data_IF_309243196008
#
_entry.id   IF_309243196008
#
_cell.length_a   1.000
_cell.length_b   1.000
_cell.length_c   1.000
_cell.angle_alpha   90.00
_cell.angle_beta   90.00
_cell.angle_gamma   90.00
#
_symmetry.space_group_name_H-M   'P 1'
#
loop_
_entity.id
_entity.type
_entity.pdbx_description
1 polymer ?
#
# COMPACT_ATOMS: atom_id res chain seq x y z
N UNK A 1 1.02 -29.50 15.29
CA UNK A 1 1.62 -27.89 15.00
C UNK A 1 2.79 -27.41 16.05
N UNK A 2 3.97 -27.16 15.28
CA UNK A 2 5.15 -26.70 16.05
C UNK A 2 5.04 -25.49 16.32
N UNK A 3 5.13 -25.18 17.56
CA UNK A 3 5.05 -23.88 18.02
C UNK A 3 5.57 -22.54 17.33
N UNK A 4 4.71 -21.55 17.32
CA UNK A 4 5.66 -20.69 16.49
C UNK A 4 6.87 -19.95 17.45
N UNK A 5 8.20 -19.93 17.16
CA UNK A 5 9.66 -19.82 17.84
C UNK A 5 9.20 -17.97 17.66
N UNK A 6 8.70 -17.62 19.70
CA UNK A 6 8.07 -16.80 19.70
C UNK A 6 10.03 -15.95 19.75
N UNK A 7 9.73 -14.67 19.07
CA UNK A 7 11.22 -13.59 18.44
C UNK A 7 11.31 -13.23 19.89
N UNK A 8 13.16 -13.18 19.80
CA UNK A 8 13.76 -12.91 20.89
C UNK A 8 13.41 -10.92 20.80
N UNK A 9 13.77 -9.86 21.75
CA UNK A 9 13.62 -8.85 21.89
C UNK A 9 14.76 -8.00 20.91
N UNK A 10 15.84 -8.71 20.79
CA UNK A 10 16.45 -8.07 19.88
C UNK A 10 16.05 -8.41 18.29
N UNK A 11 15.36 -9.24 17.77
CA UNK A 11 15.09 -9.75 16.54
C UNK A 11 13.70 -8.92 16.37
N UNK A 12 12.63 -8.33 17.26
CA UNK A 12 11.54 -7.63 17.20
C UNK A 12 12.69 -5.87 16.97
N UNK A 13 13.25 -5.46 18.29
CA UNK A 13 13.96 -4.54 17.44
C UNK A 13 14.37 -4.59 16.08
N UNK A 14 15.48 -5.12 15.51
CA UNK A 14 15.77 -5.20 14.21
C UNK A 14 13.91 -5.38 13.39
N UNK A 15 13.45 -6.14 13.46
CA UNK A 15 11.95 -5.95 12.63
C UNK A 15 11.15 -4.59 12.74
N UNK A 16 11.11 -4.08 13.65
CA UNK A 16 9.79 -2.84 14.47
C UNK A 16 10.61 -1.67 14.02
N UNK A 17 9.50 -0.74 13.55
CA UNK A 17 9.91 0.50 13.64
C UNK A 17 10.00 1.00 15.29
N UNK A 18 10.67 1.98 16.00
CA UNK A 18 10.63 2.76 17.27
C UNK A 18 8.82 2.80 17.77
N UNK A 19 7.74 3.15 17.00
CA UNK A 19 6.86 3.37 17.19
C UNK A 19 5.95 1.65 17.61
N UNK A 20 6.11 1.28 16.74
CA UNK A 20 5.68 -0.09 16.17
C UNK A 20 6.22 -0.92 17.54
N UNK A 21 7.35 -0.95 17.89
CA UNK A 21 8.31 -1.70 19.27
C UNK A 21 7.25 -1.23 20.49
N UNK A 22 7.51 -0.06 20.66
CA UNK A 22 6.63 0.81 21.62
C UNK A 22 5.67 0.56 21.98
N UNK A 23 4.34 0.22 20.74
CA UNK A 23 2.75 -0.16 21.08
C UNK A 23 3.32 -1.78 21.37
N UNK A 24 3.65 -2.25 20.38
CA UNK A 24 3.50 -4.02 20.34
C UNK A 24 3.84 -4.40 22.01
N UNK A 25 5.27 -3.94 22.34
CA UNK A 25 6.17 -4.70 23.37
C UNK A 25 5.93 -3.82 24.74
N UNK A 26 5.59 -2.20 24.49
CA UNK A 26 5.38 -1.46 26.13
C UNK A 26 4.47 -1.06 26.16
N UNK A 27 3.21 -1.62 25.49
CA UNK A 27 1.56 -1.14 25.96
C UNK A 27 1.86 0.18 26.19
N UNK A 28 2.30 1.04 24.75
CA UNK A 28 1.91 2.26 24.61
C UNK A 28 1.05 2.31 23.59
N UNK A 29 0.97 3.90 23.27
CA UNK A 29 -0.13 4.47 22.51
C UNK A 29 0.17 5.14 21.54
N UNK A 30 -0.58 5.38 20.42
CA UNK A 30 -0.43 6.31 19.54
C UNK A 30 -0.81 7.70 19.11
N UNK A 31 -0.27 8.27 18.83
CA UNK A 31 -1.20 9.53 18.67
C UNK A 31 -2.29 9.74 17.84
N UNK A 32 -3.93 10.12 18.55
CA UNK A 32 -5.24 10.19 17.45
C UNK A 32 -5.08 10.89 16.67
N UNK A 33 -5.42 10.56 15.60
CA UNK A 33 -6.14 10.96 15.01
C UNK A 33 -4.57 11.51 13.29
N UNK A 34 -3.78 10.98 13.97
CA UNK A 34 -2.19 11.08 13.42
C UNK A 34 -1.62 9.73 13.42
N UNK A 35 -2.03 8.71 13.31
CA UNK A 35 -1.93 7.09 13.00
C UNK A 35 -2.50 7.17 11.76
N UNK A 36 -1.89 5.47 11.19
CA UNK A 36 -2.05 4.74 9.33
C UNK A 36 -3.41 4.72 9.73
N UNK A 37 -4.25 3.56 10.43
CA UNK A 37 -5.41 3.61 9.84
C UNK A 37 -6.56 3.78 10.24
N UNK A 38 -6.62 5.01 11.19
CA UNK A 38 -7.93 5.21 11.73
C UNK A 38 -9.09 5.73 10.80
N UNK A 39 -8.45 6.12 9.53
CA UNK A 39 -9.55 6.95 8.34
C UNK A 39 -9.25 5.71 7.18
N UNK A 40 -8.51 4.56 7.69
CA UNK A 40 -8.61 3.40 6.11
C UNK A 40 -10.20 2.87 5.71
N UNK A 41 -10.25 2.97 4.47
CA UNK A 41 -11.79 2.72 4.48
C UNK A 41 -11.64 1.55 3.21
N UNK A 42 -10.41 1.44 2.97
CA UNK A 42 -9.74 0.54 2.09
C UNK A 42 -10.98 -1.39 2.40
N UNK A 43 -10.73 -1.88 1.39
CA UNK A 43 -11.33 -3.05 1.83
C UNK A 43 -10.22 -3.96 1.88
N UNK A 44 -9.87 -5.01 3.11
CA UNK A 44 -8.86 -6.00 3.15
C UNK A 44 -8.86 -5.91 4.84
N UNK A 45 -7.96 -7.00 5.34
CA UNK A 45 -7.62 -7.67 7.03
C UNK A 45 -6.45 -6.86 7.44
N UNK A 46 -6.41 -6.46 8.58
CA UNK A 46 -5.84 -6.02 9.29
C UNK A 46 -4.85 -7.15 10.28
N UNK A 47 -3.68 -7.32 10.04
CA UNK A 47 -2.87 -8.45 11.04
C UNK A 47 -1.70 -8.19 11.28
N UNK A 48 -1.42 -8.78 12.62
CA UNK A 48 -0.72 -8.28 13.90
C UNK A 48 0.97 -8.20 12.97
N UNK A 49 1.58 -7.27 13.49
CA UNK A 49 2.66 -6.74 13.04
C UNK A 49 3.75 -7.40 13.04
N UNK A 50 4.00 -7.60 14.42
CA UNK A 50 4.81 -8.70 14.97
C UNK A 50 4.48 -10.24 14.25
N UNK A 51 3.48 -11.05 14.11
CA UNK A 51 3.11 -12.39 13.84
C UNK A 51 2.90 -12.91 12.42
N UNK A 52 2.09 -11.58 11.77
CA UNK A 52 1.16 -11.70 10.92
C UNK A 52 -0.40 -12.12 11.04
N UNK A 53 -0.69 -12.87 12.03
CA UNK A 53 -2.07 -12.97 12.56
C UNK A 53 -2.90 -12.49 12.19
N UNK A 54 -3.78 -12.46 11.59
CA UNK A 54 -5.45 -12.03 11.39
C UNK A 54 -5.88 -11.32 12.10
N UNK A 55 -6.25 -10.36 12.16
CA UNK A 55 -6.76 -10.05 13.36
C UNK A 55 -8.11 -9.06 13.15
N UNK A 56 -8.37 -8.07 12.17
CA UNK A 56 -9.60 -7.52 11.71
C UNK A 56 -9.83 -7.45 10.62
N UNK A 57 -11.54 -7.38 10.59
CA UNK A 57 -11.44 -6.93 8.74
C UNK A 57 -11.75 -5.64 8.60
N UNK A 58 -12.10 -5.21 7.47
CA UNK A 58 -12.89 -4.00 7.30
C UNK A 58 -14.00 -4.10 7.00
N UNK A 59 -14.29 -5.19 7.20
CA UNK A 59 -16.31 -5.43 6.91
C UNK A 59 -16.67 -5.03 8.65
N UNK A 60 -16.09 -4.99 9.07
CA UNK A 60 -16.30 -4.78 10.93
C UNK A 60 -15.56 -3.52 11.62
N UNK A 61 -15.14 -2.72 10.61
CA UNK A 61 -14.33 -1.50 10.62
C UNK A 61 -15.44 -0.62 10.93
N UNK A 62 -15.11 0.41 11.63
CA UNK A 62 -16.56 1.83 11.43
C UNK A 62 -15.60 3.04 12.34
N UNK A 63 -15.93 3.96 11.70
CA UNK A 63 -15.68 5.65 12.06
C UNK A 63 -16.34 5.69 13.73
N UNK A 64 -15.49 5.54 14.35
CA UNK A 64 -16.02 6.03 16.04
C UNK A 64 -15.65 7.37 16.14
N UNK A 65 -14.78 7.96 15.51
CA UNK A 65 -14.25 9.64 16.01
C UNK A 65 -13.48 9.74 17.17
N UNK A 66 -12.76 8.10 17.59
CA UNK A 66 -11.64 8.30 18.47
C UNK A 66 -10.25 8.56 17.84
N UNK A 67 -10.40 8.45 16.82
CA UNK A 67 -8.57 8.99 16.29
C UNK A 67 -7.47 7.50 15.68
N UNK A 68 -8.47 6.52 16.51
CA UNK A 68 -7.81 5.18 16.23
C UNK A 68 -8.95 4.12 15.45
N UNK A 69 -8.25 3.41 14.44
CA UNK A 69 -9.00 2.50 13.96
C UNK A 69 -9.63 1.64 14.79
N UNK A 70 -11.18 1.61 14.99
CA UNK A 70 -12.33 0.85 15.68
C UNK A 70 -12.86 0.13 14.64
N UNK A 71 -13.04 -1.31 14.99
CA UNK A 71 -13.99 -2.48 15.40
C UNK A 71 -14.93 -2.92 15.90
N UNK A 72 -16.57 -4.06 15.66
CA UNK A 72 -16.95 -4.01 16.06
C UNK A 72 -16.45 -5.67 16.54
N UNK A 73 -15.82 -6.23 16.23
CA UNK A 73 -15.31 -7.38 16.29
C UNK A 73 -14.29 -8.10 15.70
N UNK A 74 -13.35 -9.07 16.04
CA UNK A 74 -12.07 -9.27 16.04
C UNK A 74 -12.04 -10.22 14.57
N UNK A 75 -11.54 -10.70 13.82
CA UNK A 75 -11.98 -11.50 12.36
C UNK A 75 -12.40 -13.14 12.91
N UNK A 76 -11.62 -13.71 14.28
CA UNK A 76 -11.86 -15.32 14.81
C UNK A 76 -11.86 -14.53 16.66
N UNK A 77 -12.50 -14.80 17.24
CA UNK A 77 -12.48 -14.74 18.45
C UNK A 77 -11.29 -15.32 19.23
N UNK A 78 -10.69 -16.52 18.77
CA UNK A 78 -9.37 -16.99 18.77
C UNK A 78 -8.41 -16.24 18.52
N UNK A 79 -8.79 -15.11 17.76
CA UNK A 79 -7.18 -14.44 17.57
C UNK A 79 -6.96 -13.05 18.08
N UNK A 80 -7.90 -12.84 19.41
CA UNK A 80 -7.04 -11.87 20.64
C UNK A 80 -7.44 -12.55 22.18
N UNK A 81 -6.82 -11.99 22.80
CA UNK A 81 -6.82 -12.52 23.91
C UNK A 81 -7.00 -11.00 24.60
N UNK A 82 -7.96 -11.41 25.89
CA UNK A 82 -8.20 -10.21 27.20
C UNK A 82 -7.96 -9.73 27.72
N UNK A 83 -7.36 -9.06 28.62
CA UNK A 83 -6.40 -8.99 29.75
C UNK A 83 -7.04 -7.38 30.55
N UNK A 84 -7.44 -7.48 31.64
CA UNK A 84 -7.70 -6.17 32.81
C UNK A 84 -6.45 -5.46 32.49
N UNK A 85 -6.86 -4.10 32.42
CA UNK A 85 -5.59 -3.29 32.39
C UNK A 85 -6.21 -2.27 34.03
N UNK A 86 -5.01 -2.11 34.73
CA UNK A 86 -5.91 -1.07 35.79
C UNK A 86 -4.76 0.19 35.74
N UNK A 87 -4.02 0.42 34.77
CA UNK A 87 -2.49 1.20 34.96
C UNK A 87 -3.67 3.02 34.67
N UNK A 88 -2.55 3.74 34.42
CA UNK A 88 -3.36 5.55 34.79
C UNK A 88 -4.70 5.76 35.74
N UNK A 89 -4.91 4.85 36.51
CA UNK A 89 -6.42 5.26 37.19
C UNK A 89 -7.18 4.47 36.82
N UNK A 90 -6.89 3.73 35.77
CA UNK A 90 -8.54 3.70 34.68
C UNK A 90 -8.66 2.46 34.80
N UNK A 91 -10.01 1.50 34.88
CA UNK A 91 -10.36 0.42 34.78
C UNK A 91 -10.30 -0.29 33.30
N UNK A 92 -9.81 -0.77 32.32
CA UNK A 92 -10.08 -1.35 30.62
C UNK A 92 -9.80 -3.07 30.54
N UNK A 93 -10.48 -2.98 29.67
CA UNK A 93 -9.99 -4.18 28.99
C UNK A 93 -8.67 -4.25 27.80
N UNK A 94 -7.73 -4.48 27.77
CA UNK A 94 -6.32 -4.62 27.26
C UNK A 94 -7.17 -6.02 25.80
N UNK A 95 -6.75 -5.42 24.73
CA UNK A 95 -6.41 -6.36 24.29
C UNK A 95 -5.17 -6.70 23.22
N UNK A 96 -4.93 -7.89 23.29
CA UNK A 96 -3.62 -8.95 22.43
C UNK A 96 -3.50 -9.77 21.34
N UNK A 97 -2.82 -9.78 20.98
CA UNK A 97 -2.97 -11.26 19.49
C UNK A 97 -2.50 -11.82 20.36
N UNK A 98 -3.13 -12.90 19.83
CA UNK A 98 -3.25 -14.36 20.71
C UNK A 98 -2.05 -14.86 19.94
N UNK A 99 -1.46 -15.11 18.84
CA UNK A 99 -0.21 -15.71 18.25
C UNK A 99 1.23 -14.75 18.60
N UNK A 100 1.26 -13.70 18.49
CA UNK A 100 2.22 -12.52 18.60
C UNK A 100 2.48 -11.99 19.95
N UNK A 101 1.03 -12.03 21.03
CA UNK A 101 1.25 -11.41 22.64
C UNK A 101 1.54 -10.04 22.58
N UNK A 102 1.02 -9.27 20.89
CA UNK A 102 1.12 -7.79 20.93
C UNK A 102 0.19 -6.89 21.84
N UNK A 103 0.14 -6.37 22.62
CA UNK A 103 -0.19 -5.20 22.81
C UNK A 103 -0.87 -4.56 21.51
N UNK A 104 -2.43 -4.19 21.50
CA UNK A 104 -3.15 -3.89 20.35
C UNK A 104 -3.93 -2.63 20.53
N UNK A 105 -4.75 -2.67 21.85
CA UNK A 105 -5.19 -1.56 22.02
C UNK A 105 -6.29 -1.72 23.54
N UNK A 106 -7.46 -1.36 23.38
CA UNK A 106 -8.50 -2.03 24.11
C UNK A 106 -9.75 -2.08 23.85
N UNK A 107 -10.46 -2.97 24.10
CA UNK A 107 -12.07 -2.98 24.06
C UNK A 107 -12.82 -2.45 25.20
N UNK A 108 -13.93 -1.85 24.62
CA UNK A 108 -14.80 -0.80 25.27
C UNK A 108 -16.84 -1.15 24.99
N UNK A 109 -17.84 -1.23 26.05
CA UNK A 109 -18.67 -1.72 25.75
C UNK A 109 -19.64 -0.45 24.71
N UNK A 110 -19.19 0.53 24.34
CA UNK A 110 -19.54 1.69 23.41
C UNK A 110 -19.93 1.37 21.81
N UNK A 111 -19.42 -0.23 21.83
CA UNK A 111 -19.46 -0.27 19.62
C UNK A 111 -20.96 -0.53 19.48
N UNK A 112 -21.13 0.12 17.99
CA UNK A 112 -22.50 0.35 17.23
C UNK A 112 -22.62 -1.45 16.48
N UNK A 113 -21.67 -2.23 16.91
CA UNK A 113 -22.38 -3.89 16.69
C UNK A 113 -23.21 -4.33 17.56
N UNK A 114 -23.95 -5.55 17.21
CA UNK A 114 -24.78 -6.33 17.79
C UNK A 114 -24.21 -6.99 19.95
N UNK A 115 -23.35 -6.94 19.40
CA UNK A 115 -22.32 -7.41 20.84
C UNK A 115 -22.05 -6.10 21.91
N UNK A 116 -22.19 -4.86 21.30
CA UNK A 116 -22.16 -3.42 21.96
C UNK A 116 -20.53 -3.02 21.84
N UNK A 117 -19.67 -4.05 21.56
CA UNK A 117 -17.90 -3.44 21.97
C UNK A 117 -17.55 -2.69 20.66
N UNK A 118 -16.96 -1.91 20.79
CA UNK A 118 -15.62 -1.25 20.04
C UNK A 118 -14.30 -1.62 20.75
N UNK A 119 -13.39 -2.48 19.76
CA UNK A 119 -12.23 -2.72 19.82
C UNK A 119 -11.18 -1.34 18.82
N UNK A 120 -10.74 -0.65 20.03
CA UNK A 120 -10.15 0.76 19.82
C UNK A 120 -8.88 0.30 19.57
N UNK A 121 -7.88 0.36 18.50
CA UNK A 121 -6.93 -0.63 18.01
C UNK A 121 -5.82 0.39 17.68
N UNK A 122 -4.42 0.58 18.31
CA UNK A 122 -3.49 0.70 17.61
C UNK A 122 -2.82 0.51 16.26
N UNK A 123 -2.68 1.64 15.06
CA UNK A 123 -2.56 1.57 13.98
C UNK A 123 -0.78 0.59 13.77
N UNK A 124 0.17 1.13 14.48
CA UNK A 124 1.49 0.95 14.94
C UNK A 124 1.18 -0.80 15.57
N UNK A 125 0.00 -1.53 16.08
CA UNK A 125 0.24 -2.84 16.03
C UNK A 125 -0.25 -3.75 14.76
N UNK A 126 -0.98 -3.19 13.62
CA UNK A 126 -1.53 -3.56 12.41
C UNK A 126 -0.23 -3.49 11.72
N UNK A 127 -0.67 -4.57 10.34
CA UNK A 127 -0.24 -4.34 8.97
C UNK A 127 -1.62 -4.74 8.06
N UNK A 128 -1.93 -3.55 7.69
CA UNK A 128 -2.84 -3.42 6.37
C UNK A 128 -2.71 -4.39 4.98
N UNK A 129 -3.57 -5.46 4.97
CA UNK A 129 -3.69 -6.44 3.71
C UNK A 129 -4.64 -6.23 2.70
N UNK A 130 -4.58 -5.34 1.36
CA UNK A 130 -5.93 -5.17 0.53
C UNK A 130 -6.47 -6.56 0.65
N UNK A 131 -7.80 -6.80 -0.07
CA UNK A 131 -8.50 -7.54 -0.31
C UNK A 131 -7.72 -8.20 -2.11
N UNK A 132 -7.11 -7.06 -2.39
CA UNK A 132 -6.70 -7.90 -3.72
C UNK A 132 -5.43 -8.27 -3.64
N UNK A 133 -4.40 -7.97 -2.66
CA UNK A 133 -3.40 -8.84 -2.27
C UNK A 133 -3.47 -9.91 -1.73
N UNK A 134 -4.65 -10.30 -0.75
CA UNK A 134 -4.86 -11.35 0.04
C UNK A 134 -4.21 -12.75 -0.42
N UNK A 135 -4.35 -12.88 -1.49
CA UNK A 135 -4.26 -14.53 -2.09
C UNK A 135 -2.64 -14.50 -2.27
N UNK A 136 -1.87 -13.66 -2.91
CA UNK A 136 -0.16 -13.48 -2.94
C UNK A 136 0.65 -13.27 -1.19
N UNK A 137 -0.21 -12.87 -0.63
CA UNK A 137 -0.41 -12.39 1.11
C UNK A 137 -0.25 -13.66 1.99
N UNK A 138 -0.56 -14.93 1.44
CA UNK A 138 -1.15 -15.90 1.98
C UNK A 138 -2.15 -16.35 2.68
N UNK A 139 -3.53 -14.93 2.51
CA UNK A 139 -4.59 -15.21 3.18
C UNK A 139 -5.84 -15.13 2.34
N UNK A 140 -5.63 -15.80 1.15
CA UNK A 140 -6.98 -15.83 0.24
C UNK A 140 -8.05 -16.77 0.54
N UNK A 141 -7.46 -17.66 2.24
CA UNK A 141 -8.96 -17.74 2.76
C UNK A 141 -9.83 -17.18 3.05
N UNK A 142 -9.81 -15.73 2.96
CA UNK A 142 -11.28 -14.41 3.49
C UNK A 142 -11.02 -14.11 2.40
N UNK A 143 -11.21 -14.19 1.18
CA UNK A 143 -11.55 -13.80 -0.16
C UNK A 143 -13.02 -13.90 0.47
N UNK A 144 -13.63 -15.21 0.09
CA UNK A 144 -15.03 -15.56 0.49
C UNK A 144 -15.59 -14.74 1.46
N UNK A 145 -14.85 -14.31 2.55
CA UNK A 145 -15.80 -13.02 3.54
C UNK A 145 -16.29 -11.85 2.22
N UNK A 146 -15.26 -11.23 1.85
CA UNK A 146 -15.48 -10.02 1.34
C UNK A 146 -16.25 -10.49 -0.31
N UNK A 147 -16.39 -11.72 -1.23
CA UNK A 147 -17.31 -11.90 -1.75
C UNK A 147 -18.37 -12.15 -1.03
N UNK A 148 -18.97 -12.99 -0.15
CA UNK A 148 -20.43 -12.55 0.55
C UNK A 148 -20.75 -11.31 0.73
N UNK A 149 -19.95 -10.13 0.74
CA UNK A 149 -20.17 -8.72 1.63
C UNK A 149 -20.45 -8.17 0.39
N UNK A 150 -20.13 -8.16 -1.03
CA UNK A 150 -20.53 -8.35 -2.18
C UNK A 150 -19.21 -6.94 -2.46
N UNK A 151 -18.18 -7.14 -2.31
CA UNK A 151 -16.77 -6.17 -2.19
C UNK A 151 -16.42 -6.98 -3.45
N UNK A 152 -16.11 -6.40 -4.72
CA UNK A 152 -14.91 -7.13 -5.77
C UNK A 152 -13.99 -7.66 -5.00
N UNK A 153 -13.60 -8.90 -5.42
CA UNK A 153 -12.31 -9.62 -5.25
C UNK A 153 -11.37 -9.78 -6.84
N UNK A 154 -10.46 -9.83 -6.34
CA UNK A 154 -9.65 -10.59 -7.64
C UNK A 154 -10.63 -11.77 -7.74
N UNK A 155 -11.20 -11.76 -9.24
CA UNK A 155 -11.73 -12.61 -10.29
C UNK A 155 -10.54 -13.83 -10.24
N UNK A 156 -11.16 -15.25 -10.04
CA UNK A 156 -10.43 -16.38 -10.04
C UNK A 156 -9.58 -16.61 -11.75
N UNK A 157 -10.26 -15.99 -12.36
CA UNK A 157 -9.30 -15.93 -13.75
C UNK A 157 -8.18 -15.03 -13.94
N UNK A 158 -7.68 -13.96 -12.69
CA UNK A 158 -6.50 -13.23 -12.28
C UNK A 158 -5.81 -14.36 -11.91
N UNK A 159 -5.95 -15.90 -11.52
CA UNK A 159 -5.30 -16.61 -10.81
C UNK A 159 -4.12 -17.79 -12.13
N UNK A 160 -4.62 -17.55 -13.33
CA UNK A 160 -4.05 -18.19 -14.20
C UNK A 160 -3.08 -17.83 -15.27
N UNK A 161 -2.49 -16.51 -14.52
CA UNK A 161 -1.49 -16.56 -15.56
C UNK A 161 0.03 -17.02 -14.57
N UNK A 162 1.00 -17.63 -14.80
CA UNK A 162 1.99 -18.34 -13.87
C UNK A 162 2.97 -17.45 -14.10
N UNK A 163 3.14 -16.12 -14.80
CA UNK A 163 4.42 -15.44 -14.80
C UNK A 163 3.94 -14.10 -14.57
N UNK A 164 3.38 -13.39 -14.04
CA UNK A 164 2.73 -12.18 -13.53
C UNK A 164 3.95 -11.02 -13.01
N UNK A 165 4.78 -10.07 -13.87
CA UNK A 165 5.50 -9.30 -13.75
C UNK A 165 4.83 -7.64 -13.33
N UNK A 166 5.41 -6.83 -12.09
CA UNK A 166 5.14 -5.64 -11.47
C UNK A 166 6.39 -5.09 -12.47
N UNK A 167 5.49 -3.99 -12.89
CA UNK A 167 6.50 -2.24 -13.35
C UNK A 167 6.17 -1.07 -12.51
N UNK A 168 7.12 -0.14 -11.78
CA UNK A 168 6.53 0.90 -11.52
C UNK A 168 7.63 2.38 -11.73
N UNK A 169 6.22 3.16 -12.60
CA UNK A 169 6.88 3.87 -13.67
C UNK A 169 6.12 5.24 -12.83
N UNK A 170 7.31 6.31 -13.23
CA UNK A 170 6.59 7.78 -13.01
C UNK A 170 7.36 8.57 -13.80
N UNK A 171 6.19 9.32 -14.53
CA UNK A 171 6.63 10.36 -15.57
C UNK A 171 5.51 11.17 -15.36
N UNK A 172 4.78 12.20 -14.91
CA UNK A 172 4.24 13.39 -14.49
C UNK A 172 3.51 12.90 -13.83
N UNK A 173 2.12 13.79 -13.70
CA UNK A 173 0.65 13.14 -13.51
C UNK A 173 0.52 11.40 -13.71
N UNK A 174 0.51 10.84 -12.75
CA UNK A 174 -0.38 9.68 -13.12
C UNK A 174 -1.68 9.73 -13.49
N UNK A 175 -2.55 10.25 -13.32
CA UNK A 175 -3.95 10.08 -14.38
C UNK A 175 -3.86 9.78 -15.84
N UNK A 176 -2.64 10.67 -16.40
CA UNK A 176 -2.65 10.23 -18.10
C UNK A 176 -1.64 9.19 -18.43
N UNK A 177 -0.57 9.04 -17.43
CA UNK A 177 0.24 7.61 -17.48
C UNK A 177 -0.34 6.83 -17.10
N UNK A 178 -1.23 6.62 -16.24
CA UNK A 178 -2.46 4.99 -15.57
C UNK A 178 -3.15 4.85 -16.95
N UNK A 179 -3.87 5.93 -17.73
CA UNK A 179 -4.85 5.82 -18.41
C UNK A 179 -4.53 5.46 -19.87
N UNK A 180 -2.85 5.54 -20.22
CA UNK A 180 -2.37 5.53 -21.49
C UNK A 180 -2.10 3.86 -21.38
N UNK A 181 -1.18 3.76 -20.45
CA UNK A 181 -0.50 2.39 -19.69
C UNK A 181 -1.58 1.47 -19.89
N UNK A 182 -2.70 1.25 -19.03
CA UNK A 182 -3.54 0.21 -18.94
C UNK A 182 -4.15 0.02 -20.47
N UNK A 183 -4.60 0.70 -21.60
CA UNK A 183 -4.96 0.43 -22.58
C UNK A 183 -3.79 -0.83 -23.25
N UNK A 184 -2.52 -1.04 -22.73
CA UNK A 184 -1.58 -1.92 -23.69
C UNK A 184 -2.19 -3.50 -23.31
N UNK A 185 -2.17 -3.89 -24.78
CA UNK A 185 -2.44 -5.71 -24.31
C UNK A 185 -1.16 -6.08 -23.43
N UNK A 186 -1.72 -7.16 -22.88
CA UNK A 186 -0.48 -7.70 -21.92
C UNK A 186 -0.67 -7.11 -20.75
N UNK A 187 -1.48 -5.38 -20.45
CA UNK A 187 -1.48 -5.36 -19.07
C UNK A 187 -2.68 -5.65 -18.59
N UNK A 188 -2.41 -6.26 -17.32
CA UNK A 188 -3.51 -7.20 -16.29
C UNK A 188 -3.88 -6.24 -15.27
N UNK A 189 -3.71 -5.29 -14.56
CA UNK A 189 -4.01 -4.17 -14.01
C UNK A 189 -3.30 -3.07 -13.89
N UNK A 190 -3.61 -1.99 -13.04
CA UNK A 190 -2.43 -0.55 -12.84
C UNK A 190 -3.44 0.06 -11.31
N UNK A 191 -2.56 0.57 -11.00
CA UNK A 191 -2.62 1.31 -9.59
C UNK A 191 -2.00 2.86 -9.79
N UNK A 192 -2.40 3.63 -9.63
CA UNK A 192 -1.75 4.75 -8.68
C UNK A 192 -1.31 5.05 -7.49
N UNK A 193 0.08 5.68 -7.35
CA UNK A 193 0.15 5.62 -5.85
C UNK A 193 1.55 6.79 -6.10
N UNK A 194 2.37 6.46 -4.48
CA UNK A 194 3.14 7.25 -4.44
C UNK A 194 4.43 6.32 -4.24
N UNK A 195 6.05 6.70 -4.44
CA UNK A 195 7.48 5.99 -4.09
C UNK A 195 8.33 6.68 -4.26
N UNK A 196 9.38 6.52 -3.99
CA UNK A 196 10.92 6.87 -4.28
C UNK A 196 10.80 8.44 -3.16
N UNK A 197 10.37 8.59 -2.36
CA UNK A 197 10.42 9.19 -1.34
C UNK A 197 10.83 8.83 0.46
N UNK A 198 10.94 9.93 1.15
CA UNK A 198 11.62 9.45 2.50
C UNK A 198 9.82 9.27 3.79
N UNK A 199 9.04 10.37 3.59
CA UNK A 199 7.82 10.57 4.19
C UNK A 199 6.84 8.88 4.10
N UNK A 200 7.29 8.79 5.24
CA UNK A 200 5.86 7.52 5.25
C UNK A 200 4.79 7.37 5.46
N UNK A 201 3.89 6.81 4.40
CA UNK A 201 2.30 7.31 4.45
C UNK A 201 1.83 8.32 4.21
N UNK A 202 1.99 9.16 3.18
CA UNK A 202 2.42 9.99 2.36
C UNK A 202 0.63 10.35 1.96
N UNK A 203 -0.05 11.58 2.18
CA UNK A 203 -1.28 12.06 1.54
C UNK A 203 -1.05 12.89 0.39
N UNK A 204 -1.98 12.72 -1.10
CA UNK A 204 -1.91 13.81 -2.09
C UNK A 204 -1.39 15.16 -1.57
N UNK A 205 -2.07 15.88 -0.11
CA UNK A 205 -1.74 17.16 0.08
C UNK A 205 0.08 17.30 0.15
N UNK A 206 0.50 16.53 0.79
CA UNK A 206 1.71 16.71 1.18
C UNK A 206 2.83 16.11 0.02
N UNK A 207 2.22 14.91 -1.09
CA UNK A 207 3.01 14.64 -2.13
C UNK A 207 3.22 15.72 -3.25
N UNK A 208 1.84 16.68 -3.29
CA UNK A 208 1.42 17.64 -4.24
C UNK A 208 2.39 19.29 -3.48
N UNK A 209 2.73 19.10 -2.69
CA UNK A 209 3.66 20.56 -2.07
C UNK A 209 4.93 20.18 -2.55
N UNK A 210 5.53 18.96 -2.80
CA UNK A 210 6.73 18.74 -3.31
C UNK A 210 7.60 18.42 -2.37
N UNK A 211 7.22 18.12 -1.08
CA UNK A 211 7.96 17.93 0.06
C UNK A 211 8.72 16.42 0.91
N UNK A 212 8.08 15.82 -0.01
CA UNK A 212 8.20 14.34 0.48
C UNK A 212 9.17 13.48 0.07
N UNK A 213 9.50 13.82 -1.32
CA UNK A 213 10.46 13.04 -2.27
C UNK A 213 10.07 12.11 -2.78
N UNK A 214 8.49 12.35 -3.13
CA UNK A 214 7.87 10.92 -3.44
C UNK A 214 7.34 11.56 -4.90
N UNK A 215 7.38 10.55 -5.75
CA UNK A 215 7.35 10.60 -6.81
C UNK A 215 5.73 9.98 -7.38
N UNK A 216 4.84 11.03 -8.05
CA UNK A 216 3.45 10.53 -8.18
C UNK A 216 3.91 9.12 -9.51
N UNK A 217 3.54 7.94 -9.10
CA UNK A 217 3.59 6.83 -9.64
C UNK A 217 2.47 5.52 -10.13
N UNK A 218 3.01 5.40 -11.25
CA UNK A 218 1.67 4.42 -11.62
C UNK A 218 2.40 2.76 -11.49
N UNK A 219 1.68 1.65 -10.49
CA UNK A 219 2.48 0.14 -10.70
C UNK A 219 1.46 -0.67 -11.67
N UNK A 220 2.21 -0.88 -12.39
CA UNK A 220 1.44 -1.89 -13.84
C UNK A 220 1.96 -3.94 -13.50
N UNK A 221 0.87 -4.48 -13.50
CA UNK A 221 0.93 -5.37 -13.44
C UNK A 221 0.83 -6.08 -15.14
N UNK A 222 1.52 -6.71 -15.45
CA UNK A 222 1.04 -7.12 -17.15
C UNK A 222 1.98 -9.04 -17.04
N UNK A 223 0.96 -9.53 -18.20
CA UNK A 223 1.53 -10.49 -18.97
C UNK A 223 2.59 -10.63 -19.46
N UNK A 224 4.10 -11.23 -19.23
CA UNK A 224 5.70 -10.87 -19.86
C UNK A 224 5.48 -11.91 -21.27
N UNK A 225 4.29 -12.69 -21.19
CA UNK A 225 3.89 -13.48 -22.69
C UNK A 225 3.68 -12.37 -23.80
N UNK A 226 2.49 -11.69 -23.08
CA UNK A 226 2.05 -10.89 -24.19
C UNK A 226 2.87 -9.60 -24.58
N UNK A 227 3.05 -8.80 -23.05
CA UNK A 227 4.32 -7.50 -23.60
C UNK A 227 5.33 -7.71 -22.34
N UNK A 228 6.33 -7.65 -23.15
CA UNK A 228 7.72 -7.83 -22.70
C UNK A 228 7.96 -6.14 -21.84
N UNK A 229 8.81 -6.20 -20.81
CA UNK A 229 9.15 -5.13 -19.93
C UNK A 229 9.65 -4.24 -20.75
N UNK A 230 10.94 -4.48 -21.78
CA UNK A 230 11.35 -3.69 -22.38
C UNK A 230 10.33 -3.15 -23.32
N UNK A 231 8.84 -3.25 -23.76
CA UNK A 231 7.94 -3.16 -24.55
C UNK A 231 7.62 -2.43 -23.66
N UNK A 232 7.14 -2.33 -22.88
CA UNK A 232 6.20 -1.97 -21.92
C UNK A 232 7.34 -0.14 -21.57
N UNK A 233 8.74 -0.79 -21.51
CA UNK A 233 9.65 0.85 -20.90
C UNK A 233 9.52 1.59 -22.50
N UNK A 234 9.71 0.89 -23.71
CA UNK A 234 10.13 1.89 -24.66
C UNK A 234 8.24 2.41 -25.09
N UNK A 235 7.46 2.53 -24.37
CA UNK A 235 6.22 2.79 -24.74
C UNK A 235 5.75 4.04 -23.64
N UNK A 236 6.65 3.61 -22.14
CA UNK A 236 6.96 4.42 -21.32
C UNK A 236 7.58 5.64 -21.52
N UNK A 237 8.71 5.50 -22.21
CA UNK A 237 9.17 6.97 -22.91
C UNK A 237 8.76 7.36 -24.13
N UNK A 238 7.69 6.85 -24.41
CA UNK A 238 6.56 7.96 -25.68
C UNK A 238 5.32 8.40 -24.98
N UNK A 239 4.88 8.33 -23.67
CA UNK A 239 4.19 8.93 -23.16
C UNK A 239 4.64 10.21 -22.40
N UNK A 240 5.85 10.37 -22.48
CA UNK A 240 6.34 12.40 -21.37
C UNK A 240 7.38 12.01 -21.82
N UNK A 241 7.95 13.70 -21.83
CA UNK A 241 9.21 14.08 -22.17
C UNK A 241 9.97 13.46 -21.31
N UNK A 242 10.92 12.44 -21.21
CA UNK A 242 12.37 12.25 -20.34
C UNK A 242 13.41 13.10 -20.20
N UNK A 243 13.54 14.21 -20.93
CA UNK A 243 14.64 15.07 -20.79
C UNK A 243 14.25 16.62 -20.33
N UNK A 244 13.08 16.63 -19.14
CA UNK A 244 12.73 17.40 -18.16
C UNK A 244 13.10 17.25 -16.69
N UNK A 245 13.69 17.20 -16.01
CA UNK A 245 14.17 17.01 -14.68
C UNK A 245 12.68 17.65 -14.07
N UNK A 246 12.37 16.94 -13.25
CA UNK A 246 11.37 17.35 -12.03
C UNK A 246 9.97 18.16 -13.00
N UNK A 247 9.73 17.78 -14.11
CA UNK A 247 8.68 18.51 -14.60
C UNK A 247 8.04 17.75 -15.73
N UNK A 248 6.68 17.83 -15.96
CA UNK A 248 6.25 17.18 -17.50
C UNK A 248 4.81 17.85 -17.61
N UNK A 249 5.25 18.64 -18.79
CA UNK A 249 4.54 19.83 -19.56
C UNK A 249 4.24 20.86 -18.19
N UNK A 250 2.85 21.01 -17.78
CA UNK A 250 2.90 22.13 -17.03
C UNK A 250 3.18 21.53 -15.37
N UNK A 251 3.17 20.33 -15.55
CA UNK A 251 3.55 19.87 -14.00
C UNK A 251 4.73 20.40 -13.24
N UNK A 252 5.05 20.81 -11.96
CA UNK A 252 6.06 21.10 -12.13
C UNK A 252 6.50 20.95 -10.36
N UNK A 253 7.63 20.06 -9.93
CA UNK A 253 7.75 19.89 -8.87
C UNK A 253 8.56 18.29 -8.89
N UNK A 254 9.45 18.12 -8.09
CA UNK A 254 9.97 16.56 -7.75
C UNK A 254 9.09 15.67 -7.89
N UNK A 255 7.69 15.73 -7.69
CA UNK A 255 6.96 14.87 -7.78
C UNK A 255 6.53 13.97 -9.05
N UNK A 256 6.28 14.61 -10.52
CA UNK A 256 6.41 15.14 -11.70
C UNK A 256 7.50 14.34 -12.16
N UNK A 257 8.50 14.16 -11.61
CA UNK A 257 10.56 13.36 -12.24
C UNK A 257 10.05 12.07 -12.92
N UNK A 258 10.64 12.05 -13.98
CA UNK A 258 10.71 10.89 -14.90
C UNK A 258 12.00 9.77 -14.21
N UNK A 259 10.78 8.68 -13.47
CA UNK A 259 11.79 7.32 -12.80
C UNK A 259 11.26 6.19 -13.33
N UNK A 260 11.89 4.35 -13.46
CA UNK A 260 11.73 3.74 -13.51
C UNK A 260 12.32 3.43 -12.44
N UNK A 261 11.06 2.36 -11.74
CA UNK A 261 11.69 2.07 -9.95
C UNK A 261 11.81 0.40 -10.52
N UNK A 262 12.89 -0.28 -10.44
CA UNK A 262 13.25 -1.42 -10.59
C UNK A 262 13.24 -2.15 -9.37
N UNK A 263 12.90 -3.93 -9.20
CA UNK A 263 12.63 -4.56 -7.93
C UNK A 263 13.46 -6.34 -8.65
N UNK A 264 14.11 -5.64 -9.48
CA UNK A 264 15.11 -6.95 -9.88
C UNK A 264 16.07 -6.96 -10.06
N UNK A 265 17.65 -7.05 -10.14
CA UNK A 265 19.03 -6.91 -11.08
C UNK A 265 18.21 -6.94 -12.87
N UNK A 266 17.18 -7.70 -12.84
CA UNK A 266 17.32 -7.96 -14.73
C UNK A 266 16.56 -6.69 -15.23
N UNK A 267 15.28 -6.57 -13.55
CA UNK A 267 14.37 -5.31 -14.67
C UNK A 267 15.49 -4.00 -14.55
N UNK A 268 16.68 -4.17 -13.89
CA UNK A 268 17.50 -2.77 -13.82
C UNK A 268 17.91 -2.73 -14.97
N UNK A 269 18.82 -3.74 -15.44
CA UNK A 269 19.61 -3.74 -16.46
C UNK A 269 18.30 -3.79 -17.49
N UNK A 270 17.71 -4.25 -17.97
CA UNK A 270 16.48 -3.57 -19.10
C UNK A 270 16.32 -2.28 -19.31
N UNK A 271 16.02 -1.77 -18.33
CA UNK A 271 15.28 -0.44 -17.62
C UNK A 271 16.60 0.78 -18.22
N UNK A 272 18.13 0.17 -18.16
CA UNK A 272 19.38 0.94 -18.41
C UNK A 272 19.56 0.90 -20.03
N UNK A 273 19.06 -0.50 -20.47
CA UNK A 273 19.43 -0.66 -21.41
C UNK A 273 18.59 0.25 -22.93
N UNK A 274 17.17 -0.01 -22.23
CA UNK A 274 16.12 0.74 -22.85
C UNK A 274 16.09 2.09 -22.51
N UNK A 275 16.89 2.72 -21.48
CA UNK A 275 17.04 4.09 -21.70
C UNK A 275 18.36 4.56 -22.72
N UNK A 276 19.55 3.46 -22.60
CA UNK A 276 20.26 4.29 -23.86
C UNK A 276 19.62 4.08 -25.26
N UNK A 277 18.70 3.35 -25.39
CA UNK A 277 18.22 3.00 -26.69
C UNK A 277 17.65 4.34 -27.17
N UNK A 278 17.09 4.91 -26.27
CA UNK A 278 15.67 5.95 -26.06
C UNK A 278 16.52 7.00 -26.47
N UNK A 279 18.26 7.33 -25.68
CA UNK A 279 18.67 8.53 -25.48
C UNK A 279 19.60 8.45 -27.13
N UNK A 280 19.95 7.23 -27.11
CA UNK A 280 20.71 7.02 -28.59
C UNK A 280 19.99 7.57 -29.71
N UNK A 281 18.41 7.31 -29.84
CA UNK A 281 17.84 7.50 -31.48
C UNK A 281 17.54 8.57 -31.65
N UNK A 282 18.32 10.21 -30.90
CA UNK A 282 17.64 11.32 -31.60
C UNK A 282 16.70 11.90 -31.92
N UNK A 283 15.88 11.37 -30.85
CA UNK A 283 13.90 11.71 -30.99
C UNK A 283 14.01 12.82 -30.19
N UNK A 284 14.77 12.96 -29.17
CA UNK A 284 15.17 14.11 -27.95
C UNK A 284 16.50 14.85 -28.30
N UNK A 285 16.11 16.09 -28.34
CA UNK A 285 17.36 17.33 -28.79
C UNK A 285 18.34 17.22 -27.14
N UNK A 286 17.80 16.60 -26.21
CA UNK A 286 18.35 16.58 -24.75
C UNK A 286 18.49 15.26 -23.98
N UNK A 287 19.27 15.24 -23.24
CA UNK A 287 20.02 13.96 -22.85
C UNK A 287 18.64 13.26 -21.77
N UNK A 288 18.17 12.16 -21.85
CA UNK A 288 17.05 11.43 -21.49
C UNK A 288 17.96 11.83 -19.65
N UNK A 289 17.09 11.92 -18.57
CA UNK A 289 17.15 12.56 -17.30
C UNK A 289 16.35 11.51 -16.40
N UNK A 290 15.78 10.51 -17.06
CA UNK A 290 15.29 9.58 -16.57
C UNK A 290 15.71 8.98 -15.52
N UNK A 291 15.36 8.66 -14.35
CA UNK A 291 15.67 8.22 -13.19
C UNK A 291 15.94 6.65 -13.19
N UNK A 292 17.00 5.57 -12.77
CA UNK A 292 16.54 4.55 -12.86
C UNK A 292 17.64 3.93 -11.33
N UNK A 293 15.98 3.59 -10.45
CA UNK A 293 16.12 3.60 -9.32
C UNK A 293 15.47 2.19 -8.34
N UNK A 294 15.95 1.59 -7.25
CA UNK A 294 15.34 0.60 -6.81
C UNK A 294 14.02 1.08 -6.40
N UNK A 295 12.89 0.26 -6.35
CA UNK A 295 12.06 0.10 -5.68
C UNK A 295 12.26 0.23 -3.98
N UNK A 296 11.18 1.20 -3.43
CA UNK A 296 10.90 1.49 -2.46
C UNK A 296 9.14 1.34 -1.87
N UNK A 297 8.92 1.61 -0.39
CA UNK A 297 7.60 0.96 -0.28
C UNK A 297 6.78 2.15 -1.11
N UNK A 298 5.62 1.05 -1.56
CA UNK A 298 4.82 1.75 -2.54
C UNK A 298 3.30 2.20 -1.50
N UNK A 299 3.17 3.35 -1.92
CA UNK A 299 1.88 3.83 -1.03
C UNK A 299 0.83 4.08 -2.11
N UNK A 300 -0.54 3.30 -2.54
CA UNK A 300 -1.39 3.39 -3.06
C UNK A 300 -1.97 5.07 -2.36
N UNK A 301 -2.26 5.92 -3.83
CA UNK A 301 -3.02 6.85 -3.68
C UNK A 301 -4.46 7.03 -3.27
N UNK A 302 -5.17 7.94 -2.78
CA UNK A 302 -6.62 7.74 -2.33
C UNK A 302 -7.39 7.14 -3.36
N UNK A 303 -8.67 6.54 -3.06
CA UNK A 303 -9.67 5.79 -4.51
C UNK A 303 -10.23 7.16 -4.83
N UNK A 304 -10.52 8.18 -4.91
CA UNK A 304 -10.55 9.49 -5.93
C UNK A 304 -9.48 9.33 -6.42
N UNK A 305 -8.11 8.94 -6.72
CA UNK A 305 -7.26 9.28 -7.78
C UNK A 305 -7.28 7.74 -8.79
N UNK A 306 -7.59 6.57 -7.93
CA UNK A 306 -7.63 5.50 -9.04
C UNK A 306 -8.37 5.64 -10.33
N UNK A 307 -8.35 4.98 -11.21
CA UNK A 307 -8.92 5.19 -12.56
C UNK A 307 -9.66 6.49 -12.73
N UNK A 308 -8.78 7.71 -12.49
CA UNK A 308 -9.11 8.91 -12.55
C UNK A 308 -9.92 9.08 -13.54
N UNK A 309 -8.97 9.07 -14.97
CA UNK A 309 -9.88 9.50 -16.31
C UNK A 309 -11.06 8.76 -16.64
N UNK A 310 -11.08 7.13 -16.37
CA UNK A 310 -12.10 6.53 -16.42
C UNK A 310 -13.77 7.39 -15.61
N UNK A 311 -13.49 7.15 -14.58
CA UNK A 311 -14.47 8.32 -14.12
C UNK A 311 -14.74 9.72 -13.98
N UNK A 312 -13.64 10.01 -14.96
CA UNK A 312 -13.88 11.58 -15.15
C UNK A 312 -13.21 11.91 -16.81
N UNK A 313 -13.78 11.29 -17.80
CA UNK A 313 -13.41 11.67 -19.22
C UNK A 313 -12.73 13.06 -19.48
N UNK A 314 -13.53 13.86 -19.24
CA UNK A 314 -12.93 15.11 -19.50
C UNK A 314 -12.36 15.72 -18.55
N UNK A 315 -11.41 14.93 -17.84
CA UNK A 315 -10.53 15.50 -16.74
C UNK A 315 -9.25 15.83 -17.51
N UNK A 316 -8.24 16.24 -16.15
CA UNK A 316 -7.02 17.03 -16.18
C UNK A 316 -6.05 15.70 -16.68
N UNK A 317 -5.44 16.26 -18.20
CA UNK A 317 -4.44 15.20 -18.49
C UNK A 317 -2.90 16.23 -18.73
N UNK A 318 -2.14 15.83 -18.21
CA UNK A 318 -0.47 17.06 -18.43
C UNK A 318 -0.50 16.45 -19.63
#
# INVERSE_FOLDING_TARGET
MADPKKMSDAELKEKLSPLQYHVTQQCGTEAPFANEFWDNHRPGIYVDVVSGEPLFSSLDKFDSGSGWPSFTQPIDEAAVTEKSDSSHGMQRTEVRSAGGDSHLGHVFPDGPGPNGLRYCINSASLRFIPVQDLEQEGYGTFLKRFEAAGVATPSPKAQAVANEEVAILAGGCFWGVEELIRQLPGVISTEVGYTGGRLPFPSYDKVSMGTTGHAESVRVVFDPAKLSYADLLRYFFRLHDPTTPNQQGNDRGTQYRSVIFYSTPEQKKVAEEVKREVDASGKWKKPVVTEVSPATPWYPAEDYHQDYLQKNPNGYTC
#
